data_IF_854200186738
#
_entry.id   IF_854200186738
#
_cell.length_a   1.000
_cell.length_b   1.000
_cell.length_c   1.000
_cell.angle_alpha   90.00
_cell.angle_beta   90.00
_cell.angle_gamma   90.00
#
_symmetry.space_group_name_H-M   'P 1'
#
loop_
_entity.id
_entity.type
_entity.pdbx_description
1 polymer ?
#
# COMPACT_ATOMS: atom_id res chain seq x y z
N UNK A 1 9.15 6.98 -16.17
CA UNK A 1 8.68 5.63 -16.41
C UNK A 1 9.88 5.37 -15.56
N UNK A 2 9.76 5.01 -14.47
CA UNK A 2 10.43 4.16 -13.50
C UNK A 2 11.21 3.08 -14.03
N UNK A 3 12.76 2.89 -14.44
CA UNK A 3 13.03 2.21 -15.69
C UNK A 3 13.10 0.65 -14.62
N UNK A 4 12.44 -0.34 -14.22
CA UNK A 4 12.05 -1.21 -13.71
C UNK A 4 13.40 -2.08 -14.06
N UNK A 5 14.11 -2.53 -12.49
CA UNK A 5 15.45 -3.25 -12.63
C UNK A 5 15.25 -4.33 -13.42
N UNK A 6 15.41 -5.05 -14.41
CA UNK A 6 15.64 -6.57 -14.65
C UNK A 6 16.48 -7.19 -14.25
N UNK A 7 15.70 -8.57 -13.48
CA UNK A 7 16.01 -9.75 -13.48
C UNK A 7 16.57 -10.43 -14.02
N UNK A 8 17.56 -11.39 -14.06
CA UNK A 8 17.24 -13.14 -14.29
C UNK A 8 17.23 -14.09 -13.85
N UNK A 9 16.93 -15.06 -13.87
CA UNK A 9 16.95 -16.41 -13.04
C UNK A 9 17.91 -17.06 -13.07
N UNK A 10 19.36 -16.41 -12.39
CA UNK A 10 20.73 -17.48 -11.99
C UNK A 10 20.85 -18.71 -11.78
N UNK A 11 19.84 -19.03 -10.70
CA UNK A 11 19.22 -20.89 -10.68
C UNK A 11 17.75 -20.55 -10.71
N UNK A 12 17.78 -21.57 -12.23
CA UNK A 12 16.36 -22.14 -12.70
C UNK A 12 15.68 -23.34 -11.96
N UNK A 13 17.14 -24.24 -11.32
CA UNK A 13 16.26 -25.51 -10.45
C UNK A 13 15.91 -25.00 -9.22
N UNK A 14 16.59 -24.42 -8.33
CA UNK A 14 15.71 -23.83 -7.25
C UNK A 14 15.01 -23.11 -7.37
N UNK A 15 15.19 -22.00 -8.45
CA UNK A 15 13.78 -21.21 -8.56
C UNK A 15 12.41 -22.36 -8.78
N UNK A 16 12.59 -23.31 -9.87
CA UNK A 16 11.62 -23.99 -9.86
C UNK A 16 10.75 -24.66 -8.91
N UNK A 17 12.24 -25.51 -7.93
CA UNK A 17 11.84 -25.85 -6.50
C UNK A 17 10.26 -25.08 -5.75
N UNK A 18 11.08 -23.57 -5.64
CA UNK A 18 10.89 -22.65 -4.81
C UNK A 18 9.00 -22.24 -5.38
N UNK A 19 8.67 -22.38 -6.63
CA UNK A 19 7.73 -22.33 -7.51
C UNK A 19 7.08 -23.81 -7.31
N UNK A 20 7.54 -24.82 -7.04
CA UNK A 20 6.86 -26.18 -6.84
C UNK A 20 6.05 -25.85 -5.08
N UNK A 21 7.39 -25.65 -3.99
CA UNK A 21 6.67 -25.43 -2.82
C UNK A 21 5.87 -24.32 -2.92
N UNK A 22 5.95 -23.26 -3.05
CA UNK A 22 4.82 -22.00 -3.37
C UNK A 22 3.34 -23.17 -3.99
N UNK A 23 3.30 -23.15 -5.02
CA UNK A 23 2.12 -24.26 -5.17
C UNK A 23 1.34 -25.32 -4.29
N UNK A 24 2.66 -25.94 -4.01
CA UNK A 24 2.17 -26.85 -2.49
C UNK A 24 1.58 -26.13 -1.56
N UNK A 25 2.30 -25.60 -1.25
CA UNK A 25 1.82 -24.87 -0.08
C UNK A 25 0.27 -24.04 -0.09
N UNK A 26 -0.12 -23.53 -1.36
CA UNK A 26 -1.55 -23.17 -1.58
C UNK A 26 -2.35 -24.32 -2.27
N UNK A 27 -1.94 -25.34 -2.46
CA UNK A 27 -2.69 -26.53 -2.94
C UNK A 27 -3.35 -27.71 -1.56
N UNK A 28 -2.60 -27.91 -1.02
CA UNK A 28 -1.99 -28.62 0.09
C UNK A 28 -3.24 -28.36 1.31
N UNK A 29 -3.46 -29.43 1.86
CA UNK A 29 -4.73 -29.23 3.48
C UNK A 29 -3.59 -28.29 4.55
N UNK A 30 -4.01 -27.69 5.34
CA UNK A 30 -3.10 -26.68 6.67
C UNK A 30 -2.21 -27.65 7.27
N UNK A 31 -2.79 -29.10 7.51
CA UNK A 31 -2.15 -29.57 8.40
C UNK A 31 -0.30 -29.78 7.82
N UNK A 32 0.15 -30.33 6.35
CA UNK A 32 0.82 -30.39 5.38
C UNK A 32 1.64 -29.42 4.96
N UNK A 33 1.21 -27.69 4.95
CA UNK A 33 1.55 -26.57 4.31
C UNK A 33 2.91 -26.85 5.27
N UNK A 34 2.80 -26.76 6.26
CA UNK A 34 4.10 -26.42 6.91
C UNK A 34 5.51 -26.81 6.71
N UNK A 35 5.33 -27.98 5.77
CA UNK A 35 6.68 -28.78 5.19
C UNK A 35 6.87 -27.94 3.76
N UNK A 36 6.05 -26.97 2.81
CA UNK A 36 6.03 -26.27 1.89
C UNK A 36 6.39 -24.90 2.14
N UNK A 37 6.76 -24.48 3.32
CA UNK A 37 6.97 -22.91 4.19
C UNK A 37 7.84 -22.43 3.23
N UNK A 38 7.46 -21.25 2.55
CA UNK A 38 8.50 -20.50 1.40
C UNK A 38 8.66 -18.91 1.72
N UNK A 39 9.56 -18.60 2.29
CA UNK A 39 9.79 -16.53 1.71
C UNK A 39 10.23 -16.22 0.88
N UNK A 40 9.93 -14.51 0.83
CA UNK A 40 10.58 -14.16 -0.43
C UNK A 40 11.79 -14.04 -0.89
N UNK A 41 12.68 -14.00 0.20
CA UNK A 41 13.97 -14.37 -0.05
C UNK A 41 14.46 -15.61 -0.77
N UNK A 42 13.86 -16.82 -0.36
CA UNK A 42 14.25 -17.88 -1.21
C UNK A 42 14.09 -17.86 -3.06
N UNK A 43 12.87 -16.53 -3.22
CA UNK A 43 13.34 -16.24 -4.92
C UNK A 43 14.34 -15.10 -5.24
N UNK A 44 14.36 -14.28 -4.01
CA UNK A 44 15.64 -13.70 -4.27
C UNK A 44 17.15 -13.98 -4.44
N UNK A 45 16.94 -15.02 -3.74
CA UNK A 45 18.19 -16.26 -3.67
C UNK A 45 18.71 -16.92 -5.10
N UNK A 46 17.30 -17.02 -6.10
CA UNK A 46 17.27 -17.36 -7.42
C UNK A 46 17.59 -16.26 -8.66
N UNK A 47 17.72 -15.17 -8.61
CA UNK A 47 17.58 -14.27 -9.22
C UNK A 47 19.21 -13.55 -9.44
N UNK A 48 19.73 -12.61 -10.51
CA UNK A 48 21.16 -12.24 -10.47
C UNK A 48 20.65 -10.85 -11.49
N UNK A 49 21.14 -9.57 -10.51
CA UNK A 49 20.54 -8.63 -11.20
C UNK A 49 21.43 -8.26 -12.81
N UNK A 50 20.85 -8.32 -13.90
CA UNK A 50 21.16 -7.79 -15.21
C UNK A 50 21.97 -6.77 -15.22
N UNK A 51 21.98 -5.85 -13.84
CA UNK A 51 23.75 -4.41 -14.11
C UNK A 51 24.19 -4.38 -12.35
N UNK A 52 25.27 -4.76 -12.03
CA UNK A 52 25.72 -4.98 -10.35
C UNK A 52 25.77 -4.19 -9.82
N UNK A 53 25.22 -2.59 -9.98
CA UNK A 53 24.86 -1.62 -9.76
C UNK A 53 23.35 -1.30 -9.02
N UNK A 54 22.18 -1.87 -8.94
CA UNK A 54 21.26 -1.76 -8.27
C UNK A 54 20.87 -2.61 -7.16
N UNK A 55 20.65 -1.89 -5.97
CA UNK A 55 20.32 -2.21 -4.81
C UNK A 55 18.41 -2.65 -5.45
N UNK A 56 18.74 -4.08 -4.24
CA UNK A 56 17.57 -4.57 -4.25
C UNK A 56 16.60 -4.46 -3.33
N UNK A 57 15.24 -3.62 -4.24
CA UNK A 57 13.93 -2.81 -3.52
C UNK A 57 14.42 -2.44 -2.32
N UNK A 58 14.67 -1.48 -2.20
CA UNK A 58 14.61 -0.20 -1.37
C UNK A 58 13.21 0.95 -1.56
N UNK A 59 12.06 0.53 -1.13
CA UNK A 59 11.16 1.60 -1.22
C UNK A 59 12.02 2.23 -0.10
N UNK A 60 11.88 3.63 -0.80
CA UNK A 60 12.47 4.87 -0.06
C UNK A 60 10.84 5.76 -0.62
N UNK A 61 10.57 6.33 0.75
CA UNK A 61 9.15 7.28 0.66
C UNK A 61 9.61 8.60 0.55
N UNK A 62 10.79 9.04 1.28
CA UNK A 62 11.96 10.40 0.97
C UNK A 62 11.71 11.03 -0.46
N UNK A 63 12.67 9.65 -1.58
CA UNK A 63 12.40 9.88 -3.00
C UNK A 63 11.29 9.89 -3.42
N UNK A 64 11.00 9.25 -2.74
CA UNK A 64 9.22 9.00 -3.54
C UNK A 64 8.48 10.34 -3.93
N UNK A 65 8.27 11.09 -2.15
CA UNK A 65 8.14 12.60 -2.33
C UNK A 65 8.81 13.08 -2.71
N UNK A 66 9.97 13.50 -2.70
CA UNK A 66 10.73 14.57 -3.45
C UNK A 66 10.64 13.86 -5.55
N UNK A 67 10.53 12.78 -5.59
CA UNK A 67 10.04 12.93 -7.18
C UNK A 67 8.83 13.05 -7.79
N UNK A 68 7.83 13.30 -6.50
CA UNK A 68 5.99 13.53 -6.80
C UNK A 68 6.26 15.30 -6.97
N UNK A 69 7.01 15.61 -5.95
CA UNK A 69 7.17 17.19 -6.25
C UNK A 69 7.94 17.74 -7.64
N UNK A 70 8.98 17.09 -7.81
CA UNK A 70 9.78 17.64 -8.69
C UNK A 70 9.10 17.38 -10.24
N UNK A 71 8.44 16.28 -10.25
CA UNK A 71 7.62 15.85 -11.44
C UNK A 71 6.54 16.26 -11.77
N UNK A 72 6.03 17.39 -11.00
CA UNK A 72 4.59 17.84 -11.13
C UNK A 72 3.30 17.21 -10.45
N UNK A 73 4.01 15.80 -9.89
CA UNK A 73 2.49 15.01 -9.23
C UNK A 73 2.16 14.19 -9.64
N UNK A 74 0.75 14.34 -9.17
CA UNK A 74 -0.19 13.61 -10.29
C UNK A 74 -0.84 13.94 -11.23
N UNK A 75 -1.19 12.81 -12.39
CA UNK A 75 -1.58 13.11 -13.54
C UNK A 75 -2.93 12.85 -13.46
N UNK A 76 -3.79 13.52 -14.15
CA UNK A 76 -5.02 13.19 -14.45
C UNK A 76 -5.67 13.07 -15.27
N UNK A 77 -6.38 11.74 -15.92
CA UNK A 77 -6.72 11.40 -16.81
C UNK A 77 -8.11 11.73 -17.14
N UNK A 78 -8.67 12.49 -17.38
CA UNK A 78 -10.23 12.82 -17.60
C UNK A 78 -11.54 11.66 -18.39
N UNK A 79 -10.83 11.40 -19.27
CA UNK A 79 -11.40 10.09 -20.03
C UNK A 79 -12.37 8.76 -19.38
N UNK A 80 -11.18 8.24 -18.19
CA UNK A 80 -11.24 7.13 -17.69
C UNK A 80 -11.40 6.91 -15.69
N UNK A 81 -11.99 6.11 -15.51
CA UNK A 81 -11.89 5.84 -14.00
C UNK A 81 -9.98 5.27 -14.23
N UNK A 82 -9.58 5.52 -12.69
CA UNK A 82 -8.16 5.31 -12.74
C UNK A 82 -8.29 4.65 -10.84
N UNK A 83 -7.80 3.75 -10.95
CA UNK A 83 -7.42 2.96 -9.82
C UNK A 83 -5.82 2.68 -9.48
N UNK A 84 -5.32 3.67 -8.48
CA UNK A 84 -3.73 3.80 -7.77
C UNK A 84 -3.82 2.91 -6.71
N UNK A 85 -2.43 2.59 -6.16
CA UNK A 85 -2.19 1.93 -5.23
C UNK A 85 -0.61 2.50 -4.95
N UNK A 86 -0.67 3.10 -4.17
CA UNK A 86 0.75 3.32 -3.39
C UNK A 86 1.06 2.44 -2.54
N UNK A 87 2.14 1.82 -2.51
CA UNK A 87 2.99 1.03 -1.53
C UNK A 87 3.96 1.50 -0.91
N UNK A 88 4.02 1.82 0.15
CA UNK A 88 5.07 2.60 1.16
C UNK A 88 5.40 1.55 1.80
N UNK A 89 6.65 2.31 2.42
CA UNK A 89 7.54 1.83 3.72
C UNK A 89 6.77 2.52 5.01
N UNK A 90 5.80 3.02 4.83
CA UNK A 90 5.37 4.17 5.92
C UNK A 90 5.93 3.84 7.46
N UNK A 91 5.29 3.59 8.38
CA UNK A 91 5.70 3.30 9.64
C UNK A 91 6.62 2.28 9.97
N UNK A 92 6.90 1.56 8.75
CA UNK A 92 8.04 0.24 9.00
C UNK A 92 9.55 0.48 9.51
N UNK A 93 9.93 0.02 10.61
CA UNK A 93 11.49 -0.28 11.02
C UNK A 93 12.06 -0.63 10.17
N UNK A 94 13.70 0.32 9.67
CA UNK A 94 14.26 0.86 10.07
C UNK A 94 13.31 2.44 10.12
N UNK A 95 13.77 3.46 10.84
CA UNK A 95 12.90 4.44 10.78
C UNK A 95 14.25 5.69 10.30
N UNK A 96 13.61 6.05 9.18
CA UNK A 96 15.06 6.89 8.60
C UNK A 96 14.43 7.99 7.69
N UNK A 97 13.16 8.50 7.83
CA UNK A 97 12.45 9.80 7.44
C UNK A 97 12.01 10.42 8.29
N UNK A 98 12.54 11.84 8.27
CA UNK A 98 11.91 12.91 9.51
C UNK A 98 10.48 13.67 9.06
N UNK A 99 10.00 13.80 9.76
CA UNK A 99 8.49 14.56 9.74
C UNK A 99 8.50 15.58 8.62
N UNK A 100 9.74 16.45 7.61
CA UNK A 100 9.33 16.79 6.65
C UNK A 100 9.54 16.03 5.40
N UNK A 101 9.32 14.69 5.47
CA UNK A 101 9.67 13.71 4.30
C UNK A 101 10.80 13.70 3.73
N UNK A 102 12.22 13.76 5.02
CA UNK A 102 13.15 13.84 4.40
C UNK A 102 13.74 12.40 4.76
N UNK A 103 14.89 11.77 4.47
CA UNK A 103 15.79 10.81 4.81
C UNK A 103 16.50 11.74 5.22
N UNK A 104 17.25 11.27 6.95
CA UNK A 104 17.99 11.48 7.91
C UNK A 104 18.23 10.49 8.27
N UNK A 105 18.20 9.37 8.40
CA UNK A 105 18.60 8.57 8.82
C UNK A 105 18.54 7.61 10.30
N UNK A 106 19.16 6.65 10.94
CA UNK A 106 18.36 6.17 11.74
C UNK A 106 18.41 7.05 13.44
N UNK A 107 19.37 8.10 13.18
CA UNK A 107 19.94 8.51 14.54
C UNK A 107 18.91 9.86 14.98
N UNK A 108 18.57 10.41 13.66
CA UNK A 108 17.72 11.54 13.86
C UNK A 108 16.55 11.43 13.79
N UNK A 109 16.06 10.40 13.65
CA UNK A 109 14.37 10.81 13.83
C UNK A 109 13.64 9.53 14.61
N UNK A 110 12.56 9.04 14.44
CA UNK A 110 11.61 8.42 15.57
C UNK A 110 10.75 8.01 14.73
N UNK A 111 9.67 7.03 15.38
CA UNK A 111 8.48 6.39 14.73
C UNK A 111 7.35 7.31 14.78
N UNK A 112 7.03 8.35 15.54
CA UNK A 112 6.49 9.66 14.96
C UNK A 112 6.94 10.49 14.55
N UNK A 113 8.15 10.28 14.19
CA UNK A 113 8.54 11.30 13.12
C UNK A 113 8.12 11.11 11.80
N UNK A 114 8.22 9.98 11.82
CA UNK A 114 8.13 8.89 10.33
C UNK A 114 6.91 9.24 9.76
N UNK A 115 6.14 8.57 10.88
CA UNK A 115 4.67 8.73 10.84
C UNK A 115 4.47 10.00 10.03
N UNK A 116 4.71 11.19 10.71
CA UNK A 116 4.19 12.60 10.26
C UNK A 116 4.49 13.21 9.11
N UNK A 117 5.82 12.58 8.16
CA UNK A 117 6.72 12.37 7.36
C UNK A 117 5.54 11.70 6.29
N UNK A 118 4.85 10.68 6.70
CA UNK A 118 4.25 9.68 5.78
C UNK A 118 2.61 10.95 5.46
N UNK A 119 2.58 11.17 6.59
CA UNK A 119 1.17 12.15 6.60
C UNK A 119 1.69 13.41 5.53
N UNK A 120 2.44 13.82 5.18
CA UNK A 120 2.86 15.01 4.51
C UNK A 120 2.88 14.56 3.27
N UNK A 121 3.41 13.20 3.02
CA UNK A 121 3.38 13.15 1.63
C UNK A 121 1.80 12.80 1.33
N UNK A 122 1.08 12.28 2.09
CA UNK A 122 -0.40 11.65 1.95
C UNK A 122 -1.05 13.24 1.66
N UNK A 123 -1.18 14.12 2.40
CA UNK A 123 -1.48 15.45 2.33
C UNK A 123 -1.40 16.39 1.19
N UNK A 124 -0.01 16.26 0.59
CA UNK A 124 0.50 16.55 -0.15
C UNK A 124 -0.18 16.49 -1.58
N UNK A 125 0.04 14.75 -1.73
CA UNK A 125 -1.19 14.24 -2.84
C UNK A 125 -2.52 14.37 -2.63
N UNK A 126 -3.37 14.35 -1.91
CA UNK A 126 -4.50 14.82 -1.37
C UNK A 126 -4.88 16.40 -1.82
N UNK A 127 -4.12 17.26 -1.36
CA UNK A 127 -4.11 18.46 -1.81
C UNK A 127 -3.85 18.95 -3.42
N UNK A 128 -2.83 18.25 -4.18
CA UNK A 128 -2.84 18.14 -5.60
C UNK A 128 -4.33 17.77 -6.44
N UNK A 129 -4.95 16.65 -5.45
CA UNK A 129 -5.99 15.67 -6.17
C UNK A 129 -7.32 17.25 -5.91
N UNK A 130 -6.98 17.93 -5.06
CA UNK A 130 -8.38 18.97 -4.51
C UNK A 130 -7.64 20.31 -5.97
N UNK A 131 -6.75 21.03 -6.00
CA UNK A 131 -6.05 22.22 -7.01
C UNK A 131 -6.22 21.18 -8.40
N UNK A 132 -6.53 19.78 -8.98
CA UNK A 132 -6.39 19.38 -10.12
C UNK A 132 -8.17 18.98 -10.24
N UNK A 133 -8.75 19.23 -9.51
CA UNK A 133 -10.53 18.88 -9.39
C UNK A 133 -11.02 18.01 -9.27
N UNK A 134 -9.77 16.52 -8.77
CA UNK A 134 -10.61 15.20 -8.96
C UNK A 134 -10.28 14.71 -7.08
N UNK A 135 -10.40 15.32 -6.39
CA UNK A 135 -10.39 14.46 -4.64
C UNK A 135 -11.76 14.78 -4.22
N UNK A 136 -12.96 15.44 -4.66
CA UNK A 136 -14.19 15.37 -4.60
C UNK A 136 -14.89 14.12 -5.15
N UNK A 137 -14.49 13.71 -6.08
CA UNK A 137 -15.30 12.72 -6.90
C UNK A 137 -14.11 11.42 -6.95
N UNK A 138 -13.22 11.18 -6.40
CA UNK A 138 -12.58 10.62 -5.94
C UNK A 138 -12.68 9.18 -4.33
N UNK A 139 -12.42 8.38 -4.71
CA UNK A 139 -12.78 7.77 -2.95
C UNK A 139 -10.66 7.37 -2.71
N UNK A 140 -11.15 7.95 -1.30
CA UNK A 140 -8.98 7.27 -1.18
C UNK A 140 -9.08 6.60 0.32
N UNK A 141 -8.63 5.87 0.65
CA UNK A 141 -8.45 4.58 1.47
C UNK A 141 -6.72 4.71 1.82
N UNK A 142 -6.46 4.88 3.18
CA UNK A 142 -5.27 4.91 3.64
C UNK A 142 -5.28 3.76 4.84
N UNK A 143 -4.13 3.31 5.15
CA UNK A 143 -4.42 2.01 5.76
C UNK A 143 -3.03 1.04 5.64
N UNK A 144 -2.69 0.14 6.96
CA UNK A 144 -1.39 -0.41 6.51
C UNK A 144 -1.95 -2.07 6.13
N UNK A 145 -0.97 -2.99 5.67
CA UNK A 145 -0.75 -4.53 6.07
C UNK A 145 -0.78 -4.98 7.09
N UNK A 146 -0.40 -4.13 8.33
CA UNK A 146 -0.96 -5.04 9.90
C UNK A 146 0.06 -3.62 10.54
N UNK A 147 -0.11 -3.80 11.63
CA UNK A 147 -0.12 -2.88 13.10
C UNK A 147 1.46 -3.72 13.42
N UNK A 148 2.03 -2.46 14.17
CA UNK A 148 3.12 -3.00 14.94
C UNK A 148 3.46 -3.94 15.76
N UNK A 149 4.50 -4.24 16.04
CA UNK A 149 4.47 -5.78 17.29
C UNK A 149 4.42 -5.14 18.44
N UNK A 150 3.49 -5.28 19.14
CA UNK A 150 3.47 -4.93 21.02
C UNK A 150 2.05 -4.53 20.93
N UNK A 151 2.81 -3.17 20.80
CA UNK A 151 1.87 -2.24 21.67
C UNK A 151 0.25 -1.46 19.88
N UNK A 152 0.51 -2.05 19.29
CA UNK A 152 0.29 -1.30 18.07
C UNK A 152 -0.28 -2.60 16.96
N UNK A 153 -1.23 -3.95 17.33
CA UNK A 153 -1.13 -4.95 16.86
C UNK A 153 -2.26 -4.24 15.65
N UNK A 154 -3.05 -3.18 15.66
CA UNK A 154 -4.04 -3.23 14.57
C UNK A 154 -3.66 -2.12 13.88
N UNK A 155 -3.45 -1.90 12.24
CA UNK A 155 -3.73 -0.71 11.89
C UNK A 155 -4.78 0.19 11.73
N UNK A 156 -4.81 1.49 11.74
CA UNK A 156 -6.06 2.17 11.35
C UNK A 156 -6.16 2.19 9.84
N UNK A 157 -7.62 2.92 9.56
CA UNK A 157 -7.87 2.74 8.49
C UNK A 157 -9.09 3.84 8.28
N UNK A 158 -8.31 4.59 7.59
CA UNK A 158 -8.64 6.13 6.93
C UNK A 158 -9.74 6.19 5.49
N UNK A 159 -10.37 5.99 5.47
CA UNK A 159 -11.62 6.22 4.42
C UNK A 159 -12.49 7.86 3.85
N UNK A 160 -12.32 8.50 3.11
CA UNK A 160 -12.95 9.40 2.10
C UNK A 160 -13.70 8.61 0.69
N UNK A 161 -14.97 8.81 0.75
CA UNK A 161 -15.24 8.66 -0.45
C UNK A 161 -15.74 9.56 -1.21
N UNK A 162 -15.76 8.97 -2.60
CA UNK A 162 -16.53 10.03 -3.65
C UNK A 162 -17.45 10.33 -3.52
N UNK A 163 -17.77 11.54 -3.39
CA UNK A 163 -19.14 12.56 -3.51
C UNK A 163 -18.94 12.76 -1.89
N UNK A 164 -18.58 12.94 -1.25
CA UNK A 164 -19.20 12.94 0.68
C UNK A 164 -17.81 14.29 0.75
N UNK A 165 -18.90 15.15 1.40
CA UNK A 165 -18.28 16.17 2.35
C UNK A 165 -18.77 16.14 3.38
N UNK A 166 -17.10 15.59 4.13
CA UNK A 166 -17.80 15.76 6.00
C UNK A 166 -17.19 16.79 6.23
N UNK A 167 -17.53 18.09 7.31
CA UNK A 167 -16.21 18.58 7.77
C UNK A 167 -15.76 18.18 9.12
N UNK A 168 -15.79 17.01 9.68
CA UNK A 168 -15.90 16.50 10.64
C UNK A 168 -15.45 14.86 10.56
N UNK A 169 -14.53 14.76 10.75
CA UNK A 169 -13.62 13.50 11.06
C UNK A 169 -14.80 12.14 11.65
N UNK A 170 -15.48 11.15 11.33
CA UNK A 170 -15.96 10.62 12.30
C UNK A 170 -15.14 8.92 12.52
N UNK A 171 -15.08 8.55 13.73
CA UNK A 171 -14.29 7.39 14.16
C UNK A 171 -15.65 6.21 14.69
N UNK A 172 -15.02 5.18 14.11
CA UNK A 172 -15.83 3.88 14.16
C UNK A 172 -14.96 3.41 14.78
N UNK A 173 -15.24 2.13 15.75
CA UNK A 173 -14.52 1.08 16.24
C UNK A 173 -14.83 0.27 16.16
N UNK A 174 -15.29 0.03 14.85
CA UNK A 174 -16.24 -1.41 14.50
C UNK A 174 -14.34 -2.29 13.71
N UNK A 175 -15.16 -3.53 13.94
CA UNK A 175 -13.27 -4.74 13.67
C UNK A 175 -13.96 -4.73 11.92
N UNK A 176 -12.53 -4.23 11.18
CA UNK A 176 -12.22 -3.99 10.05
C UNK A 176 -11.27 -5.30 9.33
N UNK A 177 -11.84 -6.20 8.14
CA UNK A 177 -10.92 -7.38 7.89
C UNK A 177 -10.81 -6.79 5.95
N UNK A 178 -9.49 -7.61 5.71
CA UNK A 178 -9.34 -7.30 4.41
C UNK A 178 -10.71 -7.40 3.70
N UNK A 179 -11.56 -8.24 3.79
CA UNK A 179 -12.46 -8.82 3.41
C UNK A 179 -13.37 -7.47 2.89
N UNK A 180 -13.72 -6.43 3.73
CA UNK A 180 -14.15 -5.27 3.80
C UNK A 180 -13.59 -4.53 2.78
N UNK A 181 -12.17 -4.20 2.87
CA UNK A 181 -11.72 -3.45 2.04
C UNK A 181 -11.65 -4.30 0.26
N UNK A 182 -11.56 -5.51 -0.13
CA UNK A 182 -11.63 -6.07 -1.25
C UNK A 182 -13.47 -5.66 -1.44
N UNK A 183 -14.39 -5.57 -0.28
CA UNK A 183 -15.48 -5.08 -1.20
C UNK A 183 -15.65 -4.10 -1.42
N UNK A 184 -15.39 -3.18 -0.40
CA UNK A 184 -14.70 -1.54 -0.91
C UNK A 184 -14.22 -1.07 -1.92
N UNK A 185 -13.07 -1.73 -2.64
CA UNK A 185 -12.93 -1.56 -3.86
C UNK A 185 -13.55 -2.30 -4.98
N UNK A 186 -14.06 -2.92 -4.61
CA UNK A 186 -15.02 -3.32 -5.96
C UNK A 186 -16.06 -2.47 -6.08
N UNK A 187 -16.65 -2.20 -4.82
CA UNK A 187 -18.03 -1.31 -5.12
C UNK A 187 -17.19 0.40 -5.57
N UNK A 188 -16.58 0.89 -5.07
CA UNK A 188 -15.81 1.83 -5.49
C UNK A 188 -15.16 1.55 -7.03
N UNK A 189 -14.54 0.62 -7.56
CA UNK A 189 -14.45 0.52 -9.05
C UNK A 189 -15.39 0.14 -10.01
N UNK A 190 -16.34 -0.34 -9.74
CA UNK A 190 -17.52 -1.43 -10.41
C UNK A 190 -18.92 -0.90 -10.29
N UNK A 191 -18.67 0.04 -9.44
CA UNK A 191 -20.31 0.16 -8.67
C UNK A 191 -21.51 -0.80 -8.49
N UNK A 192 -20.59 -1.61 -8.10
CA UNK A 192 -21.64 -3.17 -7.84
C UNK A 192 -20.94 -4.00 -6.09
N UNK A 193 -22.11 -3.98 -5.55
CA UNK A 193 -21.84 -4.53 -4.11
C UNK A 193 -20.95 -5.83 -4.50
N UNK A 194 -20.21 -6.24 -3.96
CA UNK A 194 -19.18 -7.74 -3.73
C UNK A 194 -19.55 -8.46 -3.67
N UNK A 195 -19.71 -10.16 -3.32
CA UNK A 195 -19.89 -11.00 -2.24
C UNK A 195 -19.12 -11.09 -1.25
N UNK A 196 -18.19 -10.42 -0.78
CA UNK A 196 -17.48 -10.42 -0.17
C UNK A 196 -17.55 -10.13 1.51
N UNK A 197 -18.81 -9.52 1.40
CA UNK A 197 -19.74 -8.89 2.58
C UNK A 197 -19.56 -7.50 2.12
N UNK A 198 -19.76 -6.44 3.45
CA UNK A 198 -19.85 -5.58 3.76
C UNK A 198 -18.71 -4.74 3.25
N UNK A 199 -18.98 -3.67 2.75
CA UNK A 199 -17.68 -2.51 2.85
C UNK A 199 -17.49 -1.45 3.28
N UNK A 200 -16.76 -0.90 3.69
CA UNK A 200 -16.10 0.34 4.90
C UNK A 200 -17.60 1.46 4.87
N UNK A 201 -18.10 1.13 3.43
CA UNK A 201 -18.97 2.43 3.52
C UNK A 201 -20.50 2.07 4.25
N UNK A 202 -20.70 0.73 4.04
CA UNK A 202 -21.50 -0.28 4.67
C UNK A 202 -21.65 0.28 5.90
N UNK A 203 -20.89 0.16 6.53
CA UNK A 203 -19.86 0.09 8.31
C UNK A 203 -19.90 1.72 8.40
N UNK A 204 -19.58 2.17 7.85
CA UNK A 204 -19.50 3.50 8.37
C UNK A 204 -20.89 4.70 8.12
N UNK A 205 -22.15 3.96 7.99
CA UNK A 205 -23.66 3.71 7.80
C UNK A 205 -23.80 5.27 6.76
N UNK A 206 -22.59 4.92 6.09
CA UNK A 206 -23.28 6.20 4.87
C UNK A 206 -23.70 5.13 3.71
N UNK A 207 -24.71 5.83 3.24
CA UNK A 207 -25.41 4.84 1.70
C UNK A 207 -24.82 5.99 0.88
N UNK A 208 -24.18 5.14 0.07
CA UNK A 208 -23.80 6.56 -1.38
C UNK A 208 -25.38 6.43 -2.29
N UNK A 209 -25.62 7.92 -2.07
CA UNK A 209 -26.66 8.29 -3.04
C UNK A 209 -26.02 8.04 -4.72
N UNK A 210 -26.64 7.09 -5.22
CA UNK A 210 -26.75 7.02 -6.82
C UNK A 210 -26.93 8.08 -7.36
#
# INVERSE_FOLDING_TARGET
TAGGQKYRISDKVQFFKNIYKMSAFYAFPQIIKQYFWFYGDDFAACQAPENNNVIQYELDDSQLYADFKNNGGITVDAGNKTFTLYHMVGAHAPYEMNEQCVDVGETETSLDKQIQGVFRYINGYMQQMKDKGVYDNSTVIITADHGGYGLYERPAVFVKMADTHNDVMQVNSDSVTFKNLYATYGEAALGQKSNYGNTLFDMAGVSQSR
#
